data_IF_162679286855
#
_entry.id   IF_162679286855
#
_cell.length_a   1.000
_cell.length_b   1.000
_cell.length_c   1.000
_cell.angle_alpha   90.00
_cell.angle_beta   90.00
_cell.angle_gamma   90.00
#
_symmetry.space_group_name_H-M   'P 1'
#
loop_
_entity.id
_entity.type
_entity.pdbx_description
1 polymer ?
#
# COMPACT_ATOMS: atom_id res chain seq x y z
N UNK A 1 12.56 -10.21 9.83
CA UNK A 1 12.52 -8.36 10.03
C UNK A 1 13.27 -8.38 11.87
N UNK A 2 14.13 -7.05 11.92
CA UNK A 2 15.21 -6.75 13.24
C UNK A 2 13.30 -5.75 13.81
N UNK A 3 13.62 -5.73 15.61
CA UNK A 3 13.12 -5.38 16.20
C UNK A 3 12.69 -3.56 16.30
N UNK A 4 13.77 -3.06 15.76
CA UNK A 4 13.94 -1.84 15.04
C UNK A 4 13.37 -1.49 14.07
N UNK A 5 13.07 -2.30 12.93
CA UNK A 5 12.42 -2.30 12.25
C UNK A 5 10.60 -2.24 12.23
N UNK A 6 10.46 -2.75 13.16
CA UNK A 6 9.20 -2.94 13.69
C UNK A 6 8.63 -2.17 14.56
N UNK A 7 9.51 -0.97 15.22
CA UNK A 7 9.46 0.06 15.86
C UNK A 7 9.21 1.43 14.82
N UNK A 8 9.73 1.24 14.10
CA UNK A 8 10.12 2.29 12.93
C UNK A 8 8.45 2.08 12.08
N UNK A 9 8.46 0.87 11.83
CA UNK A 9 6.65 0.99 11.29
C UNK A 9 6.00 1.13 12.16
N UNK A 10 5.56 0.69 13.64
CA UNK A 10 4.54 1.20 14.51
C UNK A 10 4.40 2.68 14.37
N UNK A 11 5.80 3.61 14.41
CA UNK A 11 5.77 5.03 14.89
C UNK A 11 5.60 5.63 13.29
N UNK A 12 5.39 5.18 12.34
CA UNK A 12 4.67 5.52 11.09
C UNK A 12 3.03 4.95 11.25
N UNK A 13 2.83 4.17 12.03
CA UNK A 13 1.36 3.72 11.62
C UNK A 13 0.72 4.87 12.46
N UNK A 14 1.32 4.91 13.61
CA UNK A 14 0.80 5.71 14.80
C UNK A 14 0.90 7.86 14.62
N UNK A 15 1.71 7.76 13.69
CA UNK A 15 1.61 8.94 12.69
C UNK A 15 0.29 9.33 11.93
N UNK A 16 0.59 8.38 10.83
CA UNK A 16 -0.68 8.57 9.77
C UNK A 16 -2.20 8.39 10.72
N UNK A 17 -2.38 7.93 11.71
CA UNK A 17 -3.76 8.30 12.72
C UNK A 17 -3.98 9.35 13.30
N UNK A 18 -2.54 9.84 13.59
CA UNK A 18 -2.04 11.14 14.25
C UNK A 18 -2.96 12.24 13.16
N UNK A 19 -2.38 11.93 11.77
CA UNK A 19 -2.81 12.84 10.95
C UNK A 19 -4.33 12.88 10.39
N UNK A 20 -4.96 11.17 10.22
CA UNK A 20 -6.19 10.89 10.12
C UNK A 20 -7.19 12.28 10.87
N UNK A 21 -6.94 12.16 12.14
CA UNK A 21 -7.77 12.59 13.26
C UNK A 21 -7.30 13.92 13.47
N UNK A 22 -6.45 14.68 13.11
CA UNK A 22 -6.63 15.79 12.86
C UNK A 22 -6.98 16.66 11.72
N UNK A 23 -7.11 16.12 10.36
CA UNK A 23 -7.75 16.38 9.38
C UNK A 23 -9.50 16.03 9.81
N UNK A 24 -9.68 15.23 10.39
CA UNK A 24 -11.24 14.95 10.81
C UNK A 24 -11.73 16.40 12.03
N UNK A 25 -10.91 16.82 12.83
CA UNK A 25 -10.81 17.52 14.12
C UNK A 25 -11.18 18.90 13.10
N UNK A 26 -9.75 18.88 12.12
CA UNK A 26 -10.28 20.15 10.89
C UNK A 26 -11.34 20.64 10.52
N UNK A 27 -12.09 19.48 9.74
CA UNK A 27 -13.32 19.68 9.09
C UNK A 27 -14.32 20.16 10.21
N UNK A 28 -14.46 19.36 11.17
CA UNK A 28 -15.30 19.96 12.34
C UNK A 28 -15.46 21.06 13.28
N UNK A 29 -13.98 21.54 13.04
CA UNK A 29 -13.81 22.92 13.41
C UNK A 29 -14.07 24.25 12.71
N UNK A 30 -14.37 23.80 11.13
CA UNK A 30 -14.25 24.10 10.09
C UNK A 30 -16.47 24.12 9.87
N UNK A 31 -17.26 23.36 10.57
CA UNK A 31 -18.77 23.53 10.97
C UNK A 31 -18.60 22.39 9.31
N UNK A 32 -17.64 21.63 8.93
CA UNK A 32 -18.13 20.72 7.34
C UNK A 32 -18.35 19.54 8.07
N UNK A 33 -19.08 19.16 8.67
CA UNK A 33 -19.61 18.03 9.01
C UNK A 33 -19.53 16.37 7.85
N UNK A 34 -20.39 16.96 6.69
CA UNK A 34 -19.96 15.88 5.50
C UNK A 34 -18.94 15.63 5.41
N UNK A 35 -18.01 16.85 4.80
CA UNK A 35 -16.58 16.17 4.89
C UNK A 35 -15.95 15.32 5.78
N UNK A 36 -15.90 15.72 6.78
CA UNK A 36 -15.72 14.81 8.06
C UNK A 36 -16.43 13.60 8.30
N UNK A 37 -17.35 12.93 7.97
CA UNK A 37 -17.64 11.70 7.50
C UNK A 37 -17.57 11.31 6.22
N UNK A 38 -17.20 11.49 4.88
CA UNK A 38 -16.65 11.42 3.67
C UNK A 38 -15.26 10.65 3.91
N UNK A 39 -14.94 11.84 4.82
CA UNK A 39 -13.02 11.60 5.45
C UNK A 39 -13.33 10.06 6.24
N UNK A 40 -13.91 10.31 7.06
CA UNK A 40 -14.13 8.60 8.20
C UNK A 40 -14.76 8.03 7.55
N UNK A 41 -15.18 7.70 6.14
CA UNK A 41 -15.71 6.51 5.24
C UNK A 41 -14.24 6.38 4.44
N UNK A 42 -13.31 6.99 4.42
CA UNK A 42 -12.16 6.59 3.50
C UNK A 42 -11.16 6.00 4.16
N UNK A 43 -11.12 6.55 5.81
CA UNK A 43 -10.30 6.23 6.74
C UNK A 43 -11.10 4.47 7.01
N UNK A 44 -12.08 4.27 7.22
CA UNK A 44 -12.36 3.24 7.22
C UNK A 44 -12.28 1.95 6.09
N UNK A 45 -12.62 2.37 5.00
CA UNK A 45 -12.81 1.95 3.91
C UNK A 45 -10.65 1.36 3.55
N UNK A 46 -10.10 2.18 3.66
CA UNK A 46 -8.69 2.03 4.05
C UNK A 46 -8.21 0.63 4.58
N UNK A 47 -8.31 0.89 6.22
CA UNK A 47 -8.32 0.14 6.53
C UNK A 47 -8.57 -1.44 6.45
N UNK A 48 -9.79 -1.28 6.18
CA UNK A 48 -10.42 -2.84 5.43
C UNK A 48 -9.93 -3.55 4.48
N UNK A 49 -9.28 -2.63 3.75
CA UNK A 49 -8.35 -3.08 2.79
C UNK A 49 -7.16 -3.89 2.94
N UNK A 50 -6.60 -2.84 4.12
CA UNK A 50 -4.98 -3.35 4.64
C UNK A 50 -5.98 -4.85 5.50
N UNK A 51 -6.53 -4.86 5.70
CA UNK A 51 -7.07 -6.24 6.56
C UNK A 51 -6.79 -7.22 5.37
N UNK A 52 -7.19 -7.34 4.64
CA UNK A 52 -6.88 -8.97 3.38
C UNK A 52 -5.86 -8.72 3.97
N UNK A 53 -4.68 -8.57 4.08
CA UNK A 53 -3.27 -8.70 4.35
C UNK A 53 -2.92 -9.67 5.37
N UNK A 54 -3.36 -9.17 6.61
CA UNK A 54 -3.55 -9.60 7.77
C UNK A 54 -4.05 -10.93 7.53
N UNK A 55 -5.62 -11.00 6.88
CA UNK A 55 -6.42 -12.04 7.03
C UNK A 55 -5.61 -12.92 5.98
N UNK A 56 -5.13 -12.97 5.26
CA UNK A 56 -4.90 -14.05 3.66
C UNK A 56 -3.42 -14.89 3.37
N UNK A 57 -2.57 -13.79 4.34
CA UNK A 57 -1.17 -13.94 4.17
C UNK A 57 -0.21 -14.77 5.42
N UNK A 58 0.47 -15.63 5.97
CA UNK A 58 1.52 -15.55 6.42
C UNK A 58 1.77 -14.01 7.49
N UNK A 59 2.57 -14.55 8.77
CA UNK A 59 2.89 -13.50 9.26
C UNK A 59 3.62 -12.27 8.78
N UNK A 60 4.81 -13.07 8.21
CA UNK A 60 5.58 -12.50 7.78
C UNK A 60 5.88 -11.86 6.34
N UNK A 61 4.81 -12.06 5.55
CA UNK A 61 4.66 -11.94 4.54
C UNK A 61 3.67 -10.61 4.46
N UNK A 62 2.58 -11.15 5.15
CA UNK A 62 1.24 -9.08 5.75
C UNK A 62 2.66 -8.53 6.36
N UNK A 63 3.03 -8.60 6.98
CA UNK A 63 3.79 -7.70 8.09
C UNK A 63 4.76 -6.79 6.73
N UNK A 64 5.90 -7.76 5.77
CA UNK A 64 6.74 -7.27 4.35
C UNK A 64 5.69 -6.33 3.27
N UNK A 65 4.52 -6.98 3.05
CA UNK A 65 3.45 -6.19 2.36
C UNK A 65 3.16 -5.36 2.98
N UNK A 66 2.33 -5.33 4.02
CA UNK A 66 2.03 -4.15 4.44
C UNK A 66 3.28 -2.61 4.60
N UNK A 67 4.26 -3.16 5.16
CA UNK A 67 5.24 -2.00 5.07
C UNK A 67 5.67 -1.78 3.80
N UNK A 68 5.65 -2.73 2.80
CA UNK A 68 5.50 -2.13 1.45
C UNK A 68 4.44 -1.02 0.52
N UNK A 69 3.62 -1.90 0.96
CA UNK A 69 2.52 -0.60 1.00
C UNK A 69 2.49 1.21 1.52
N UNK A 70 3.09 1.07 2.53
CA UNK A 70 3.36 2.19 3.53
C UNK A 70 4.69 2.89 2.60
N UNK A 71 5.91 2.23 2.31
CA UNK A 71 6.77 2.97 1.96
C UNK A 71 6.10 3.35 -0.02
N UNK A 72 5.31 2.79 -0.06
CA UNK A 72 4.75 3.52 -1.62
C UNK A 72 4.07 4.99 -1.35
N UNK A 73 3.33 4.96 -0.19
CA UNK A 73 3.03 6.47 0.03
C UNK A 73 4.06 7.57 -0.22
N UNK A 74 5.46 7.17 -0.03
CA UNK A 74 6.39 8.07 -0.06
C UNK A 74 6.80 8.60 -1.32
N UNK A 75 6.22 7.40 -2.41
CA UNK A 75 6.21 7.90 -4.02
C UNK A 75 5.21 8.87 -3.64
N UNK A 76 4.40 8.97 -3.09
CA UNK A 76 2.92 9.79 -3.25
C UNK A 76 1.51 9.32 -3.98
N UNK A 77 2.23 7.06 -3.79
CA UNK A 77 0.97 6.44 -4.42
C UNK A 77 0.42 5.70 -3.19
N UNK A 78 -0.98 5.56 -3.22
CA UNK A 78 -1.61 4.22 -2.27
C UNK A 78 -1.80 2.95 -3.12
N UNK A 79 -0.89 2.27 -2.72
CA UNK A 79 -0.84 0.70 -2.99
C UNK A 79 -2.22 0.39 -1.93
N UNK A 80 -2.66 -0.87 -2.66
CA UNK A 80 -3.83 -1.09 -2.46
C UNK A 80 -3.66 -2.88 -2.36
N UNK A 81 -3.84 -3.90 -2.25
CA UNK A 81 -3.71 -5.24 -2.57
C UNK A 81 -5.20 -5.27 -2.83
N UNK A 82 -5.17 -6.75 -3.67
CA UNK A 82 -6.49 -7.49 -3.54
C UNK A 82 -6.34 -8.73 -3.98
N UNK A 83 -5.45 -9.63 -4.45
CA UNK A 83 -5.68 -10.98 -4.13
C UNK A 83 -4.33 -11.15 -3.79
N UNK A 84 -3.66 -11.70 -2.92
CA UNK A 84 -2.22 -12.44 -2.62
C UNK A 84 -2.28 -13.61 -2.65
N UNK A 85 -1.34 -14.21 -3.13
CA UNK A 85 -1.00 -15.45 -2.68
C UNK A 85 0.21 -16.17 -3.24
N UNK A 86 0.98 -15.97 -1.79
CA UNK A 86 2.12 -15.70 -1.74
C UNK A 86 3.12 -16.91 -0.87
N UNK A 87 3.45 -17.88 -1.67
CA UNK A 87 4.63 -18.98 -0.74
C UNK A 87 5.56 -19.64 -1.58
N UNK A 88 6.83 -18.83 -1.01
CA UNK A 88 7.65 -17.69 -0.33
C UNK A 88 7.30 -16.60 -0.74
N UNK A 89 7.59 -15.71 0.14
CA UNK A 89 7.52 -14.10 0.39
C UNK A 89 8.83 -13.83 -0.12
N UNK A 90 9.92 -14.26 -0.21
CA UNK A 90 11.23 -14.00 0.09
C UNK A 90 11.66 -13.62 -1.03
N UNK A 91 10.83 -14.16 -2.09
CA UNK A 91 11.97 -13.41 -3.92
C UNK A 91 11.18 -12.15 -3.94
N UNK A 92 9.97 -11.52 -3.12
CA UNK A 92 9.96 -10.35 -3.27
C UNK A 92 10.47 -9.64 -2.46
N UNK A 93 11.05 -10.06 -1.36
CA UNK A 93 11.65 -9.04 0.05
C UNK A 93 13.08 -8.93 -0.99
N UNK A 94 13.97 -9.99 -1.46
CA UNK A 94 14.85 -9.41 -1.95
C UNK A 94 15.32 -8.51 -3.19
N UNK A 95 14.00 -8.53 -3.74
CA UNK A 95 13.84 -6.95 -5.04
C UNK A 95 13.36 -6.24 -4.97
N UNK A 96 12.86 -6.03 -3.27
CA UNK A 96 11.53 -4.66 -2.66
C UNK A 96 10.58 -4.69 -3.41
N UNK A 97 10.15 -5.55 -4.16
CA UNK A 97 8.53 -5.78 -4.77
C UNK A 97 7.57 -5.72 -3.72
N UNK A 98 6.63 -4.82 -4.30
CA UNK A 98 6.42 -4.37 -5.09
C UNK A 98 6.84 -3.05 -5.49
N UNK A 99 7.65 -2.29 -4.01
CA UNK A 99 8.04 -0.97 -4.38
C UNK A 99 8.79 -0.95 -5.44
N UNK A 100 9.76 -1.08 -5.62
CA UNK A 100 10.71 -1.09 -6.52
C UNK A 100 9.93 -1.15 -8.09
N UNK A 101 8.60 -1.97 -8.62
CA UNK A 101 8.17 -1.60 -9.68
C UNK A 101 7.63 -0.21 -9.69
N UNK A 102 6.90 -0.22 -8.60
CA UNK A 102 6.18 1.67 -8.51
C UNK A 102 6.56 2.67 -8.72
N UNK A 103 7.75 2.37 -8.10
CA UNK A 103 8.54 3.34 -8.31
C UNK A 103 9.36 3.61 -9.55
N UNK A 104 9.52 2.73 -10.58
CA UNK A 104 9.62 2.78 -11.57
C UNK A 104 8.81 3.39 -12.85
N UNK A 105 7.75 2.66 -12.18
CA UNK A 105 6.48 3.27 -12.81
C UNK A 105 6.41 4.81 -12.92
N UNK A 106 6.04 4.92 -11.76
CA UNK A 106 5.56 6.55 -10.78
C UNK A 106 6.90 7.51 -11.85
N UNK A 107 8.08 7.44 -12.08
CA UNK A 107 9.20 7.60 -12.59
C UNK A 107 9.07 7.87 -14.11
N UNK A 108 8.71 6.79 -14.83
CA UNK A 108 8.54 6.56 -16.11
C UNK A 108 7.11 7.18 -17.03
N UNK A 109 6.23 7.17 -15.94
CA UNK A 109 4.75 8.23 -16.24
C UNK A 109 4.91 9.62 -15.74
N UNK A 110 5.62 9.90 -14.96
CA UNK A 110 6.00 10.94 -14.56
C UNK A 110 4.73 11.68 -13.53
N UNK A 111 4.21 10.46 -12.54
CA UNK A 111 3.10 10.50 -11.81
C UNK A 111 2.81 12.37 -11.45
N UNK A 112 2.07 12.82 -12.18
CA UNK A 112 1.56 14.70 -11.82
C UNK A 112 0.29 14.40 -11.71
N UNK A 113 0.05 14.05 -10.28
CA UNK A 113 -1.52 13.83 -10.36
C UNK A 113 -2.09 14.74 -9.18
N UNK A 114 -2.60 15.37 -9.38
CA UNK A 114 -3.06 16.50 -8.30
C UNK A 114 -3.83 16.20 -6.87
N UNK A 115 -4.13 14.88 -6.87
CA UNK A 115 -4.42 13.37 -5.91
C UNK A 115 -3.11 12.15 -6.00
N UNK A 116 -2.67 11.92 -4.94
CA UNK A 116 -2.78 10.34 -4.59
C UNK A 116 -3.27 9.13 -5.79
N UNK A 117 -3.02 8.45 -6.43
CA UNK A 117 -3.51 7.40 -7.22
C UNK A 117 -3.57 6.23 -6.45
N UNK A 118 -4.91 5.72 -6.58
CA UNK A 118 -5.38 4.26 -6.10
C UNK A 118 -4.50 3.34 -7.26
N UNK A 119 -3.17 2.48 -6.71
CA UNK A 119 -2.71 1.53 -7.40
C UNK A 119 -2.97 0.15 -7.10
N UNK A 120 -3.92 -0.60 -7.39
CA UNK A 120 -3.96 -1.93 -6.96
C UNK A 120 -3.61 -2.72 -7.82
N UNK A 121 -2.47 -3.93 -6.59
CA UNK A 121 -1.55 -4.75 -6.79
C UNK A 121 -2.42 -6.12 -6.14
N UNK A 122 -2.38 -7.16 -7.28
CA UNK A 122 -2.53 -8.90 -7.26
C UNK A 122 -1.23 -9.39 -6.94
N UNK A 123 -0.59 -10.04 -6.13
CA UNK A 123 0.41 -10.82 -6.25
C UNK A 123 0.09 -12.51 -6.01
N UNK A 124 1.06 -13.09 -6.76
CA UNK A 124 1.03 -14.29 -6.66
C UNK A 124 2.62 -14.77 -6.46
N UNK A 125 2.97 -15.78 -5.98
CA UNK A 125 3.87 -16.36 -5.98
C UNK A 125 4.00 -17.72 -5.71
N UNK A 126 4.43 -18.84 -6.77
CA UNK A 126 4.79 -20.31 -6.72
C UNK A 126 5.99 -20.56 -7.23
N UNK A 127 6.68 -22.10 -6.24
CA UNK A 127 7.69 -22.57 -7.04
C UNK A 127 8.84 -21.58 -7.17
N UNK A 128 9.10 -20.41 -6.14
CA UNK A 128 10.13 -19.48 -6.22
C UNK A 128 9.98 -18.45 -7.75
N UNK A 129 8.92 -18.76 -8.29
CA UNK A 129 8.63 -18.01 -9.35
C UNK A 129 7.24 -16.58 -8.60
N UNK A 130 7.77 -15.58 -9.27
CA UNK A 130 6.40 -14.69 -8.57
C UNK A 130 6.16 -13.94 -9.58
N UNK A 131 4.43 -13.13 -9.72
CA UNK A 131 4.36 -11.83 -10.57
C UNK A 131 3.04 -11.07 -9.74
N UNK A 132 3.24 -10.22 -10.19
CA UNK A 132 2.42 -9.08 -9.57
C UNK A 132 1.91 -8.34 -10.39
N UNK A 133 0.48 -7.97 -10.87
CA UNK A 133 -0.51 -7.42 -11.52
C UNK A 133 -0.66 -5.80 -10.82
N UNK A 134 0.04 -5.02 -11.64
CA UNK A 134 -0.64 -3.53 -11.26
C UNK A 134 -1.33 -2.49 -12.45
N UNK A 135 -2.75 -2.34 -11.55
CA UNK A 135 -4.02 -1.60 -11.96
C UNK A 135 -4.91 -0.67 -11.85
N UNK A 136 -5.35 0.43 -12.18
CA UNK A 136 -5.72 1.40 -11.57
C UNK A 136 -5.16 2.78 -12.32
N UNK A 137 -5.30 4.04 -12.24
CA UNK A 137 -5.47 5.00 -12.39
C UNK A 137 -3.75 5.76 -12.05
N UNK A 138 -2.76 6.43 -12.34
CA UNK A 138 -2.95 6.85 -13.74
C UNK A 138 -2.43 5.20 -15.11
N UNK A 139 -1.76 4.20 -14.69
CA UNK A 139 -1.61 3.74 -15.54
C UNK A 139 -2.49 3.22 -16.33
N UNK A 140 -3.85 3.42 -16.43
CA UNK A 140 -4.60 3.06 -17.52
C UNK A 140 -4.90 2.07 -18.13
N UNK A 141 -4.42 0.46 -17.98
CA UNK A 141 -4.20 -0.88 -18.18
C UNK A 141 -3.45 -1.33 -17.17
N UNK A 142 -3.40 -3.16 -17.08
CA UNK A 142 -2.46 -3.83 -16.45
C UNK A 142 -1.17 -3.63 -16.55
N UNK A 143 -0.33 -3.63 -15.93
CA UNK A 143 1.29 -4.26 -16.04
C UNK A 143 1.34 -5.23 -14.70
N UNK A 144 1.55 -6.08 -16.22
CA UNK A 144 1.98 -7.38 -15.24
C UNK A 144 3.59 -7.43 -15.47
N UNK A 145 4.47 -7.51 -13.99
CA UNK A 145 5.53 -7.69 -13.77
C UNK A 145 6.39 -9.08 -13.13
N UNK A 146 6.95 -9.57 -13.79
CA UNK A 146 7.47 -10.99 -12.99
C UNK A 146 8.78 -11.08 -12.16
N UNK A 147 8.70 -11.89 -11.23
CA UNK A 147 9.57 -11.85 -9.80
C UNK A 147 10.44 -13.47 -10.33
N UNK A 148 11.80 -13.05 -11.03
CA UNK A 148 12.48 -13.87 -10.99
C UNK A 148 13.25 -14.12 -9.73
N UNK A 149 13.79 -15.58 -9.80
CA UNK A 149 15.06 -15.44 -8.42
C UNK A 149 15.93 -14.58 -9.25
#
# INVERSE_FOLDING_TARGET
MEAEQIVSLLRRIRHEYGNDLQVIGGYIDLNRLEQAREYIHAVVEQHNQERMLFDSLPAEAALYFYQQALSCRDLGVILRYKDCRVDPHAIFEKRQEPYQSLKRLAEKNAFRLDREPYIYASITAQSGRGQMVFSGEPLGREVLVPVEE
#
